data_IF_198617692387
#
_entry.id   IF_198617692387
#
_cell.length_a   1.000
_cell.length_b   1.000
_cell.length_c   1.000
_cell.angle_alpha   90.00
_cell.angle_beta   90.00
_cell.angle_gamma   90.00
#
_symmetry.space_group_name_H-M   'P 1'
#
loop_
_entity.id
_entity.type
_entity.pdbx_description
1 polymer ?
#
# COMPACT_ATOMS: atom_id res chain seq x y z
N UNK A 1 -20.39 10.67 -17.55
CA UNK A 1 -19.75 10.35 -19.10
C UNK A 1 -19.66 9.03 -19.32
N UNK A 2 -19.64 7.74 -18.13
CA UNK A 2 -19.46 6.34 -18.40
C UNK A 2 -21.03 5.51 -18.14
N UNK A 3 -21.85 6.48 -17.96
CA UNK A 3 -23.64 5.81 -17.25
C UNK A 3 -24.00 5.56 -18.63
N UNK A 4 -23.80 6.14 -19.71
CA UNK A 4 -24.56 5.36 -20.44
C UNK A 4 -23.61 4.04 -21.41
N UNK A 5 -23.24 3.71 -20.50
CA UNK A 5 -22.08 2.22 -20.55
C UNK A 5 -22.80 0.76 -19.55
N UNK A 6 -22.86 2.12 -18.50
CA UNK A 6 -23.17 0.76 -17.50
C UNK A 6 -24.56 1.10 -16.61
N UNK A 7 -25.16 -0.02 -16.67
CA UNK A 7 -26.96 -0.36 -15.96
C UNK A 7 -27.11 -0.23 -14.79
N UNK A 8 -27.13 0.67 -13.65
CA UNK A 8 -27.15 0.82 -12.69
C UNK A 8 -28.95 0.42 -12.15
N UNK A 9 -28.82 -0.45 -11.34
CA UNK A 9 -29.93 -1.26 -11.04
C UNK A 9 -30.05 -0.94 -9.38
N UNK A 10 -31.06 -0.27 -9.21
CA UNK A 10 -31.18 0.70 -8.28
C UNK A 10 -31.72 -0.61 -6.83
N UNK A 11 -31.77 -0.56 -6.09
CA UNK A 11 -32.70 -1.80 -5.02
C UNK A 11 -33.46 -0.51 -4.43
N UNK A 12 -34.26 -1.68 -3.67
CA UNK A 12 -35.51 -1.06 -2.77
C UNK A 12 -35.23 -0.59 -1.52
N UNK A 13 -33.50 -0.26 -0.94
CA UNK A 13 -33.22 0.40 -0.08
C UNK A 13 -32.59 1.87 -0.37
N UNK A 14 -33.59 2.59 0.12
CA UNK A 14 -33.63 4.27 -0.30
C UNK A 14 -31.48 4.33 0.22
N UNK A 15 -31.43 4.31 1.20
CA UNK A 15 -30.25 4.04 1.79
C UNK A 15 -28.79 3.71 0.85
N UNK A 16 -29.22 2.46 0.30
CA UNK A 16 -28.23 2.08 -0.48
C UNK A 16 -27.92 2.95 -2.12
N UNK A 17 -29.66 3.10 -2.41
CA UNK A 17 -29.72 4.22 -3.61
C UNK A 17 -29.00 5.41 -3.70
N UNK A 18 -28.75 5.98 -2.63
CA UNK A 18 -28.25 7.34 -2.29
C UNK A 18 -26.50 7.11 -1.93
N UNK A 19 -26.37 5.90 -1.74
CA UNK A 19 -24.87 5.47 -1.35
C UNK A 19 -24.22 5.62 -2.98
N UNK A 20 -24.38 4.80 -3.85
CA UNK A 20 -25.01 4.61 -4.84
C UNK A 20 -24.54 5.69 -5.86
N UNK A 21 -25.58 7.18 -5.86
CA UNK A 21 -25.25 7.97 -6.40
C UNK A 21 -24.05 9.06 -6.25
N UNK A 22 -23.82 8.85 -4.59
CA UNK A 22 -22.35 9.82 -4.19
C UNK A 22 -21.24 9.01 -4.39
N UNK A 23 -21.54 7.78 -4.89
CA UNK A 23 -20.36 6.74 -5.73
C UNK A 23 -19.69 7.16 -7.07
N UNK A 24 -21.17 7.32 -7.74
CA UNK A 24 -20.98 7.68 -9.53
C UNK A 24 -20.36 9.00 -9.39
N UNK A 25 -20.87 10.08 -8.49
CA UNK A 25 -20.58 11.51 -8.67
C UNK A 25 -18.97 11.51 -7.51
N UNK A 26 -19.08 10.94 -6.87
CA UNK A 26 -17.20 11.10 -6.47
C UNK A 26 -16.59 10.13 -7.65
N UNK A 27 -16.77 9.40 -8.49
CA UNK A 27 -16.22 8.81 -9.62
C UNK A 27 -15.63 9.54 -10.40
N UNK A 28 -16.88 10.17 -11.14
CA UNK A 28 -16.59 11.24 -12.14
C UNK A 28 -16.22 12.64 -11.47
N UNK A 29 -15.68 12.93 -10.30
CA UNK A 29 -15.34 14.31 -9.91
C UNK A 29 -13.40 13.41 -10.02
N UNK A 30 -13.37 12.27 -9.37
CA UNK A 30 -11.98 11.20 -9.54
C UNK A 30 -11.43 11.52 -11.01
N UNK A 31 -12.27 11.11 -11.92
CA UNK A 31 -12.34 10.91 -13.34
C UNK A 31 -11.58 12.39 -14.26
N UNK A 32 -12.18 13.60 -13.98
CA UNK A 32 -11.87 14.67 -13.97
C UNK A 32 -10.86 15.27 -13.41
N UNK A 33 -10.50 15.08 -12.05
CA UNK A 33 -9.19 15.43 -10.69
C UNK A 33 -8.25 14.73 -12.20
N UNK A 34 -8.03 13.61 -12.65
CA UNK A 34 -7.21 12.97 -12.95
C UNK A 34 -7.19 13.33 -14.27
N UNK A 35 -7.85 13.51 -15.47
CA UNK A 35 -7.74 13.68 -16.52
C UNK A 35 -7.52 15.48 -17.01
N UNK A 36 -7.64 15.93 -15.64
CA UNK A 36 -7.26 17.56 -15.64
C UNK A 36 -5.98 18.18 -15.60
N UNK A 37 -5.56 17.03 -14.37
CA UNK A 37 -4.51 17.59 -13.26
C UNK A 37 -3.37 16.45 -13.29
N UNK A 38 -3.60 15.25 -13.08
CA UNK A 38 -2.78 13.74 -12.94
C UNK A 38 -2.26 13.47 -14.31
N UNK A 39 -3.08 13.21 -15.03
CA UNK A 39 -2.39 12.38 -16.07
C UNK A 39 -0.92 13.38 -17.13
N UNK A 40 -0.47 12.77 -17.60
CA UNK A 40 0.92 12.95 -17.85
C UNK A 40 1.88 14.36 -16.66
N UNK A 41 1.20 14.58 -15.49
CA UNK A 41 1.61 15.46 -14.70
C UNK A 41 3.29 14.72 -14.49
N UNK A 42 4.10 15.97 -14.16
CA UNK A 42 5.05 15.62 -13.06
C UNK A 42 5.38 14.60 -12.57
N UNK A 43 4.71 14.88 -11.52
CA UNK A 43 4.52 13.78 -10.50
C UNK A 43 3.88 12.89 -10.76
N UNK A 44 3.05 11.69 -11.92
CA UNK A 44 2.63 10.76 -12.76
C UNK A 44 3.88 10.26 -13.16
N UNK A 45 4.37 10.94 -13.98
CA UNK A 45 5.54 10.16 -14.30
C UNK A 45 6.88 9.74 -13.44
N UNK A 46 7.04 10.27 -12.20
CA UNK A 46 8.17 10.05 -11.08
C UNK A 46 7.45 9.17 -10.48
N UNK A 47 6.41 8.71 -10.16
CA UNK A 47 5.73 7.82 -9.45
C UNK A 47 5.62 6.33 -10.49
N UNK A 48 5.57 6.36 -11.54
CA UNK A 48 5.82 5.07 -12.69
C UNK A 48 7.25 5.09 -12.70
N UNK A 49 7.86 5.92 -12.55
CA UNK A 49 9.29 5.94 -12.39
C UNK A 49 9.91 5.29 -11.01
N UNK A 50 9.58 5.77 -10.22
CA UNK A 50 9.70 5.30 -8.91
C UNK A 50 9.21 4.04 -8.66
N UNK A 51 7.62 3.66 -8.94
CA UNK A 51 7.78 1.78 -9.19
C UNK A 51 8.42 1.24 -9.70
N UNK A 52 8.85 1.19 -11.18
CA UNK A 52 9.73 0.32 -11.74
C UNK A 52 10.91 0.47 -11.09
N UNK A 53 11.73 1.67 -10.59
CA UNK A 53 13.20 1.56 -10.13
C UNK A 53 13.17 0.41 -8.59
N UNK A 54 11.95 0.26 -7.75
CA UNK A 54 11.93 0.27 -6.86
C UNK A 54 11.84 -1.51 -7.01
N UNK A 55 11.22 -1.76 -7.95
CA UNK A 55 11.00 -3.41 -8.25
C UNK A 55 12.00 -3.68 -8.72
N UNK A 56 13.37 -3.12 -9.96
CA UNK A 56 14.60 -3.07 -10.60
C UNK A 56 15.28 -3.53 -9.40
N UNK A 57 15.41 -2.48 -8.26
CA UNK A 57 16.13 -2.50 -7.27
C UNK A 57 16.00 -4.32 -6.71
N UNK A 58 15.04 -4.21 -6.34
CA UNK A 58 14.47 -5.95 -5.30
C UNK A 58 14.93 -6.78 -6.22
N UNK A 59 14.77 -6.77 -7.61
CA UNK A 59 14.72 -8.06 -8.47
C UNK A 59 16.52 -8.10 -8.44
N UNK A 60 17.32 -7.47 -8.28
CA UNK A 60 18.85 -7.24 -8.58
C UNK A 60 19.33 -7.84 -7.17
N UNK A 61 18.43 -7.26 -5.99
CA UNK A 61 19.16 -7.89 -4.47
C UNK A 61 18.55 -8.96 -3.87
N UNK A 62 17.40 -9.42 -4.22
CA UNK A 62 16.29 -10.60 -3.79
C UNK A 62 17.54 -11.46 -3.91
N UNK A 63 17.49 -12.45 -2.42
CA UNK A 63 18.18 -13.79 -2.54
C UNK A 63 16.90 -14.74 -3.18
N UNK A 64 17.57 -15.18 -4.07
CA UNK A 64 17.07 -16.58 -5.04
C UNK A 64 17.08 -17.40 -4.62
N UNK A 65 17.22 -18.06 -3.30
CA UNK A 65 17.31 -19.17 -3.02
C UNK A 65 16.02 -19.30 -1.46
N UNK A 66 15.57 -18.24 -1.65
CA UNK A 66 14.15 -17.88 -0.48
C UNK A 66 13.16 -17.08 -1.21
N UNK A 67 13.04 -17.44 -2.67
CA UNK A 67 12.56 -15.93 -3.28
C UNK A 67 10.87 -16.76 -3.21
N UNK A 68 10.21 -18.08 -3.18
CA UNK A 68 9.03 -17.89 -3.16
C UNK A 68 8.62 -17.53 -1.43
N UNK A 69 9.57 -17.49 -0.48
CA UNK A 69 9.10 -17.50 1.17
C UNK A 69 9.06 -15.52 1.11
N UNK A 70 10.08 -15.06 0.49
CA UNK A 70 9.91 -13.27 0.57
C UNK A 70 8.77 -13.03 -0.14
N UNK A 71 8.80 -13.25 -1.28
CA UNK A 71 7.51 -13.01 -2.21
C UNK A 71 6.03 -13.22 -1.39
N UNK A 72 6.04 -14.62 -1.10
CA UNK A 72 4.62 -14.56 0.21
C UNK A 72 4.84 -13.47 1.37
N UNK A 73 6.02 -13.27 1.99
CA UNK A 73 6.25 -12.47 3.00
C UNK A 73 5.70 -10.78 1.93
N UNK A 74 6.11 -10.06 1.47
CA UNK A 74 6.13 -9.22 0.55
C UNK A 74 4.17 -9.00 0.04
N UNK A 75 3.87 -10.17 -0.59
CA UNK A 75 2.26 -10.20 -0.81
C UNK A 75 1.81 -10.21 0.44
N UNK A 76 1.76 -10.64 1.11
CA UNK A 76 1.30 -10.16 2.68
C UNK A 76 1.21 -9.36 3.15
N UNK A 77 2.06 -8.42 3.09
CA UNK A 77 2.70 -7.20 3.83
C UNK A 77 1.80 -6.19 2.69
N UNK A 78 1.71 -6.23 1.36
CA UNK A 78 0.80 -5.30 0.67
C UNK A 78 -0.49 -5.57 0.67
N UNK A 79 -1.09 -6.72 1.05
CA UNK A 79 -2.70 -7.08 1.25
C UNK A 79 -3.34 -7.15 2.58
N UNK A 80 -1.79 -6.55 3.75
CA UNK A 80 -2.25 -5.45 4.53
C UNK A 80 -1.95 -4.21 4.81
N UNK A 81 -1.52 -3.80 4.09
CA UNK A 81 -1.13 -2.23 3.43
C UNK A 81 -2.47 -1.99 3.00
N UNK A 82 -2.59 -2.37 1.88
CA UNK A 82 -3.97 -2.51 1.31
C UNK A 82 -4.93 -1.73 2.04
N UNK A 83 -5.38 -3.27 2.69
CA UNK A 83 -6.87 -3.24 3.62
C UNK A 83 -6.39 -1.82 4.65
N UNK A 84 -5.00 -1.76 5.57
CA UNK A 84 -5.03 -0.64 6.23
C UNK A 84 -5.69 0.93 5.73
N UNK A 85 -4.88 0.72 4.85
CA UNK A 85 -5.01 2.04 3.57
C UNK A 85 -6.80 2.42 2.99
N UNK A 86 -7.11 0.92 2.84
CA UNK A 86 -8.81 0.80 2.44
C UNK A 86 -9.83 1.27 3.59
N UNK A 87 -9.17 1.08 4.78
CA UNK A 87 -10.00 1.64 6.13
C UNK A 87 -9.85 2.72 6.36
N UNK A 88 -8.56 3.60 6.42
CA UNK A 88 -8.13 4.66 6.66
C UNK A 88 -8.71 5.97 5.29
N UNK A 89 -9.03 5.69 4.51
CA UNK A 89 -9.40 6.54 3.13
C UNK A 89 -11.00 6.67 3.42
N UNK A 90 -11.77 5.05 3.80
CA UNK A 90 -13.32 4.96 4.08
C UNK A 90 -13.60 5.65 5.16
N UNK A 91 -12.80 6.05 6.45
CA UNK A 91 -12.36 6.75 7.44
C UNK A 91 -11.77 8.23 7.23
N UNK A 92 -11.67 8.88 6.04
CA UNK A 92 -11.32 10.09 6.13
C UNK A 92 -10.02 10.35 6.83
N UNK A 93 -9.66 9.26 7.03
CA UNK A 93 -8.49 10.29 8.24
C UNK A 93 -7.27 10.26 7.25
N UNK A 94 -7.23 9.83 6.01
CA UNK A 94 -6.17 10.47 4.96
C UNK A 94 -6.71 10.38 3.55
N UNK A 95 -5.83 10.52 2.61
CA UNK A 95 -6.33 10.63 1.06
C UNK A 95 -5.48 11.28 0.43
N UNK A 96 -5.46 11.06 -1.14
CA UNK A 96 -4.64 10.77 -1.75
C UNK A 96 -4.84 11.63 -3.31
N UNK A 97 -4.72 13.21 -3.04
CA UNK A 97 -5.00 13.92 -4.06
C UNK A 97 -4.87 12.95 -5.96
N UNK A 98 -3.30 12.80 -5.87
CA UNK A 98 -2.51 12.57 -7.51
C UNK A 98 -3.01 10.79 -7.25
N UNK A 99 -3.17 10.46 -8.25
CA UNK A 99 -3.65 9.06 -8.53
C UNK A 99 -3.08 8.47 -9.92
N UNK A 100 -2.47 7.42 -9.85
CA UNK A 100 -1.60 6.38 -10.95
C UNK A 100 -2.61 6.29 -12.02
N UNK A 101 -4.42 6.26 -11.81
CA UNK A 101 -5.18 5.23 -12.78
C UNK A 101 -6.48 5.86 -11.84
N UNK A 102 -7.24 6.50 -12.46
CA UNK A 102 -8.84 6.89 -12.02
C UNK A 102 -9.35 6.83 -11.77
N UNK A 103 -9.74 5.05 -11.19
CA UNK A 103 -10.18 4.17 -10.70
C UNK A 103 -9.49 2.81 -10.02
N UNK A 104 -8.83 3.03 -9.94
CA UNK A 104 -7.56 2.12 -8.66
C UNK A 104 -7.65 2.74 -7.35
N UNK A 105 -7.40 2.08 -6.50
CA UNK A 105 -6.76 1.80 -4.78
C UNK A 105 -5.59 3.61 -5.58
N UNK A 106 -5.76 4.19 -4.97
CA UNK A 106 -4.49 5.47 -5.05
C UNK A 106 -3.38 5.61 -4.89
N UNK A 107 -3.02 4.25 -4.06
CA UNK A 107 -1.61 3.75 -3.46
C UNK A 107 -1.12 2.28 -4.06
N UNK A 108 -1.72 2.22 -5.27
CA UNK A 108 -0.98 1.11 -6.50
C UNK A 108 0.69 1.17 -6.42
N UNK A 109 1.16 2.00 -6.21
CA UNK A 109 2.91 2.31 -5.94
C UNK A 109 3.20 1.88 -4.92
N UNK A 110 2.73 2.58 -4.07
CA UNK A 110 3.60 2.34 -2.33
C UNK A 110 2.89 0.95 -1.98
N UNK A 111 1.71 0.87 -1.56
CA UNK A 111 1.26 -0.91 -1.30
C UNK A 111 1.67 -2.03 -1.94
N UNK A 112 1.78 -1.91 -3.32
CA UNK A 112 2.28 -2.64 -3.94
C UNK A 112 3.93 -2.92 -4.46
N UNK A 113 4.41 -1.33 -3.91
CA UNK A 113 6.03 -1.23 -4.80
C UNK A 113 6.38 -1.09 -3.58
N UNK A 114 6.66 0.12 -3.21
CA UNK A 114 7.77 0.28 -1.90
C UNK A 114 7.55 -0.39 -0.66
N UNK A 115 6.48 -0.25 0.03
CA UNK A 115 6.37 -0.87 1.13
C UNK A 115 6.83 -2.32 1.06
N UNK A 116 6.23 -2.77 0.31
CA UNK A 116 6.43 -4.58 0.04
C UNK A 116 8.18 -4.99 -0.17
N UNK A 117 8.39 -4.20 -1.08
CA UNK A 117 10.03 -4.55 -1.50
C UNK A 117 10.74 -3.80 0.32
N UNK A 118 10.72 -2.90 0.66
CA UNK A 118 11.52 -2.61 1.97
C UNK A 118 11.07 -3.77 3.15
N UNK A 119 10.07 -3.90 3.40
CA UNK A 119 9.91 -5.21 3.71
C UNK A 119 10.43 -6.48 3.45
N UNK A 120 10.41 -6.74 2.50
CA UNK A 120 10.77 -8.21 1.81
C UNK A 120 12.83 -7.80 1.74
N UNK A 121 12.98 -6.38 1.40
CA UNK A 121 14.96 -6.39 1.57
C UNK A 121 15.38 -7.09 3.36
N UNK A 122 14.39 -6.17 4.12
CA UNK A 122 14.37 -5.85 5.77
C UNK A 122 14.09 -7.75 6.19
N UNK A 123 13.69 -8.36 5.68
CA UNK A 123 12.90 -9.53 5.72
C UNK A 123 13.98 -10.73 6.00
N UNK A 124 14.55 -10.34 4.51
CA UNK A 124 15.91 -11.64 3.61
C UNK A 124 16.76 -11.19 4.05
N UNK A 125 17.35 -9.92 4.62
CA UNK A 125 19.22 -9.90 5.36
C UNK A 125 18.80 -9.88 6.66
N UNK A 126 17.82 -10.20 7.74
CA UNK A 126 17.64 -10.49 8.98
C UNK A 126 16.91 -11.03 9.84
N UNK A 127 17.57 -12.36 9.42
CA UNK A 127 17.15 -13.93 10.15
C UNK A 127 16.93 -13.80 11.02
N UNK A 128 17.71 -13.66 12.20
CA UNK A 128 17.24 -13.59 13.40
C UNK A 128 16.48 -12.28 14.14
N UNK A 129 15.51 -12.62 15.19
CA UNK A 129 14.15 -11.68 15.48
C UNK A 129 15.14 -10.72 16.17
N UNK A 130 15.80 -10.53 16.60
CA UNK A 130 16.86 -9.04 17.16
C UNK A 130 17.24 -8.39 16.38
N UNK A 131 17.65 -9.06 15.39
CA UNK A 131 18.46 -7.76 14.41
C UNK A 131 17.24 -7.54 13.54
N UNK A 132 16.41 -8.16 13.26
CA UNK A 132 14.92 -8.16 12.24
C UNK A 132 14.14 -6.81 13.28
N UNK A 133 14.24 -7.28 14.44
CA UNK A 133 13.22 -6.08 15.02
C UNK A 133 13.93 -4.64 15.37
N UNK A 134 15.09 -4.69 15.39
CA UNK A 134 16.27 -3.87 15.20
C UNK A 134 16.10 -3.15 13.76
N UNK A 135 15.80 -3.76 13.16
CA UNK A 135 16.11 -3.18 11.55
C UNK A 135 14.65 -2.07 11.12
N UNK A 136 13.61 -3.18 11.57
CA UNK A 136 12.25 -2.51 11.42
C UNK A 136 11.82 -1.67 11.87
N UNK A 137 12.48 -1.36 13.49
CA UNK A 137 12.29 0.06 14.46
C UNK A 137 12.39 0.88 13.33
N UNK A 138 14.25 0.86 12.58
CA UNK A 138 14.83 1.75 11.93
C UNK A 138 13.60 2.30 10.86
N UNK A 139 13.31 1.10 9.98
CA UNK A 139 12.62 1.09 8.82
C UNK A 139 11.22 2.25 9.30
N UNK A 140 10.83 1.87 10.40
CA UNK A 140 9.73 2.70 10.93
C UNK A 140 9.66 3.96 11.35
N UNK A 141 10.84 4.23 11.68
CA UNK A 141 11.26 5.72 12.11
C UNK A 141 11.16 6.18 11.02
N UNK A 142 11.98 5.93 9.72
CA UNK A 142 12.53 6.49 8.18
C UNK A 142 11.00 6.85 7.70
N UNK A 143 10.16 5.71 7.45
CA UNK A 143 8.97 5.48 6.55
C UNK A 143 7.96 6.74 7.73
N UNK A 144 7.72 6.12 8.50
CA UNK A 144 6.48 7.21 9.38
C UNK A 144 7.16 8.78 9.59
N UNK A 145 8.52 9.13 10.14
CA UNK A 145 8.95 10.42 10.25
C UNK A 145 9.64 11.38 9.21
N UNK A 146 9.85 10.29 7.79
CA UNK A 146 10.75 11.34 7.20
C UNK A 146 10.16 10.97 5.81
N UNK A 147 9.56 9.69 5.41
CA UNK A 147 8.84 9.27 3.51
C UNK A 147 7.71 9.90 3.87
N UNK A 148 6.57 9.93 4.75
CA UNK A 148 5.40 10.05 4.90
C UNK A 148 5.09 11.54 5.00
N UNK A 149 6.34 12.44 5.93
CA UNK A 149 6.05 13.77 5.58
C UNK A 149 6.18 14.50 4.67
N UNK A 150 7.38 13.89 3.74
CA UNK A 150 7.74 14.26 2.13
C UNK A 150 6.62 14.12 1.11
N UNK A 151 5.97 12.80 1.81
CA UNK A 151 4.38 12.47 0.91
C UNK A 151 3.52 13.72 1.24
N UNK A 152 3.50 13.98 2.04
CA UNK A 152 2.43 15.29 2.17
C UNK A 152 3.07 16.30 1.81
N UNK A 153 4.20 17.23 2.40
CA UNK A 153 5.03 17.95 1.50
C UNK A 153 4.61 17.93 0.29
N UNK A 154 4.97 17.08 -0.62
CA UNK A 154 5.09 16.91 -2.16
C UNK A 154 3.26 16.86 -2.59
N UNK A 155 2.78 16.97 -1.44
CA UNK A 155 1.00 17.16 -1.95
C UNK A 155 0.58 15.50 -2.59
N UNK A 156 1.21 14.39 -2.25
CA UNK A 156 1.27 13.04 -2.94
C UNK A 156 0.26 12.34 -1.64
N UNK A 157 0.04 12.66 -0.59
CA UNK A 157 -0.81 12.27 0.65
C UNK A 157 -1.07 13.54 1.25
N UNK A 158 -2.14 13.75 1.57
CA UNK A 158 -3.34 14.20 2.40
C UNK A 158 -3.56 13.85 3.70
N UNK A 159 -2.91 14.51 4.54
CA UNK A 159 -3.61 14.05 6.37
C UNK A 159 -4.42 14.69 6.50
N UNK A 160 -5.91 13.90 6.92
CA UNK A 160 -6.85 14.33 7.54
C UNK A 160 -7.22 14.49 9.12
N UNK A 161 -7.29 13.39 9.64
CA UNK A 161 -7.48 13.27 10.68
C UNK A 161 -6.56 11.99 11.66
N UNK A 162 -5.42 12.31 10.98
CA UNK A 162 -3.89 10.96 11.42
C UNK A 162 -3.12 11.67 11.84
N UNK A 163 -2.26 10.75 12.45
CA UNK A 163 -0.85 11.56 12.95
C UNK A 163 0.01 10.02 12.68
N UNK A 164 1.67 10.92 12.13
CA UNK A 164 2.33 10.14 12.26
C UNK A 164 3.13 9.05 13.02
N UNK A 165 2.76 9.36 14.27
CA UNK A 165 2.71 8.46 15.51
C UNK A 165 2.06 7.05 15.21
N UNK A 166 0.81 7.89 14.77
CA UNK A 166 -0.22 5.93 14.51
C UNK A 166 0.30 5.37 13.57
N UNK A 167 1.20 5.84 12.32
CA UNK A 167 1.41 5.08 11.35
C UNK A 167 2.71 4.24 12.17
N UNK A 168 3.78 4.34 13.09
CA UNK A 168 5.03 3.87 13.94
C UNK A 168 4.81 2.53 14.25
N UNK A 169 3.89 2.41 15.24
CA UNK A 169 3.77 1.49 15.69
C UNK A 169 3.29 0.52 14.75
N UNK A 170 2.11 0.23 13.69
CA UNK A 170 1.75 0.01 12.87
C UNK A 170 2.74 -1.00 11.85
N UNK A 171 3.39 0.19 11.63
CA UNK A 171 4.87 -0.69 10.69
C UNK A 171 5.28 -1.94 11.83
N UNK A 172 5.44 -1.31 12.63
CA UNK A 172 6.76 -2.49 13.31
C UNK A 172 5.74 -3.73 13.72
N UNK A 173 4.19 -3.57 14.07
CA UNK A 173 3.68 -4.65 14.59
C UNK A 173 3.25 -5.55 13.18
N UNK A 174 2.61 -5.10 12.14
CA UNK A 174 3.25 -5.54 10.97
C UNK A 174 3.94 -6.43 10.49
N UNK A 175 5.37 -5.94 10.53
CA UNK A 175 6.12 -6.72 10.39
C UNK A 175 6.58 -7.85 11.03
N UNK A 176 6.24 -7.68 12.55
CA UNK A 176 6.73 -8.85 13.30
C UNK A 176 5.24 -9.94 13.43
N UNK A 177 4.24 -9.52 13.21
CA UNK A 177 2.81 -10.48 12.54
C UNK A 177 3.35 -10.99 11.65
N UNK A 178 3.75 -10.35 10.64
CA UNK A 178 3.68 -11.48 9.14
C UNK A 178 5.22 -12.18 9.17
N UNK A 179 6.18 -11.85 9.83
CA UNK A 179 7.01 -12.93 10.05
C UNK A 179 6.53 -14.08 11.23
N UNK A 180 6.15 -13.71 11.91
CA UNK A 180 5.52 -14.93 12.47
C UNK A 180 4.68 -15.81 11.88
N UNK A 181 3.91 -15.86 11.19
CA UNK A 181 3.14 -16.14 10.24
C UNK A 181 3.74 -17.32 9.13
N UNK A 182 4.83 -16.32 8.52
CA UNK A 182 5.97 -17.12 7.68
C UNK A 182 6.51 -18.39 8.09
N UNK A 183 7.01 -17.77 9.49
CA UNK A 183 7.83 -18.62 10.34
C UNK A 183 7.06 -19.94 10.70
N UNK A 184 6.40 -19.33 11.15
CA UNK A 184 5.18 -20.64 11.24
C UNK A 184 4.70 -21.57 10.18
N UNK A 185 4.52 -20.86 9.02
CA UNK A 185 4.15 -21.64 7.54
C UNK A 185 5.22 -22.85 7.23
N UNK A 186 6.45 -22.29 6.97
CA UNK A 186 7.94 -22.98 7.07
C UNK A 186 8.07 -23.89 8.17
N UNK A 187 7.64 -23.86 9.23
CA UNK A 187 7.55 -24.85 10.23
C UNK A 187 7.35 -26.02 10.04
N UNK A 188 5.61 -25.73 9.79
CA UNK A 188 4.90 -26.68 9.27
C UNK A 188 5.17 -27.14 7.91
N UNK A 189 5.53 -26.70 7.16
CA UNK A 189 5.92 -27.53 5.46
C UNK A 189 7.02 -28.38 6.19
N UNK A 190 8.08 -28.15 6.56
CA UNK A 190 9.34 -28.63 6.82
C UNK A 190 9.53 -29.86 7.79
N UNK A 191 8.23 -30.05 8.92
CA UNK A 191 7.32 -30.88 9.42
C UNK A 191 6.90 -31.99 8.81
N UNK A 192 6.49 -31.54 7.70
CA UNK A 192 5.92 -32.84 7.01
C UNK A 192 6.71 -33.48 5.73
N UNK A 193 8.02 -32.68 5.74
CA UNK A 193 9.48 -34.04 4.89
C UNK A 193 10.37 -34.84 5.55
N UNK A 194 9.87 -34.88 6.79
CA UNK A 194 10.57 -35.53 7.70
C UNK A 194 9.55 -36.61 8.34
#
# INVERSE_FOLDING_TARGET
MLDKYLLFQYSGDSLWNEMVQKRIELRDINLKLYLEQDLFSFLWWLKIIAFILVWAIWWKWVDKTRLLEIIAYGLMVSSLATVIDLIGMNMVLWGYPITLLPFTLPLYVADLGMIPVIYMLVYQNFSNWKSFIRAVFVMAVIVAFVVEPLNVWTGIYEMNNWNYLYSFPIYIISAILLKWIINKILFKQNSHHY
#
